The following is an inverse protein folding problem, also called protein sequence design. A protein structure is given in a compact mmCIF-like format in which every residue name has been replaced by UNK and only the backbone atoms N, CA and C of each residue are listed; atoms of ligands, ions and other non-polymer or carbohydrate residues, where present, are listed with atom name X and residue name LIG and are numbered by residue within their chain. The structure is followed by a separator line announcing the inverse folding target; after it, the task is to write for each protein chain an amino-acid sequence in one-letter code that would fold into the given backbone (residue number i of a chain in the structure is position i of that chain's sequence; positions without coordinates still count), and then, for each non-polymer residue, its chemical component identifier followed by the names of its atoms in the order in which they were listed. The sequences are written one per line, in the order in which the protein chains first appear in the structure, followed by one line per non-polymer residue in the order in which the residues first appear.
data_IF_276724394380
#
_entry.id   IF_276724394380
#
_cell.length_a   1.000
_cell.length_b   1.000
_cell.length_c   1.000
_cell.angle_alpha   90.00
_cell.angle_beta   90.00
_cell.angle_gamma   90.00
#
_symmetry.space_group_name_H-M   'P 1'
#
loop_
_entity.id
_entity.type
_entity.pdbx_description
1 polymer ?
#
# COMPACT_ATOMS: atom_id res chain seq x y z
N UNK A 1 -31.38 18.90 -12.93
CA UNK A 1 -29.98 19.23 -11.96
C UNK A 1 -29.37 18.67 -11.89
N UNK A 2 -28.19 18.65 -12.07
CA UNK A 2 -27.14 17.70 -11.51
C UNK A 2 -27.45 17.45 -9.96
N UNK A 3 -27.49 15.94 -9.19
CA UNK A 3 -27.14 16.16 -8.21
C UNK A 3 -26.28 15.98 -6.73
N UNK A 4 -25.40 16.59 -7.93
CA UNK A 4 -23.77 16.08 -7.44
C UNK A 4 -23.44 17.21 -6.75
N UNK A 5 -22.54 17.45 -5.50
CA UNK A 5 -21.78 18.20 -4.59
C UNK A 5 -22.18 19.38 -5.32
N UNK A 6 -20.96 19.24 -5.69
CA UNK A 6 -20.00 20.81 -6.84
C UNK A 6 -20.76 21.31 -7.23
N UNK A 7 -22.15 20.91 -8.08
CA UNK A 7 -23.05 21.70 -8.28
C UNK A 7 -24.05 22.52 -7.48
N UNK A 8 -24.39 22.05 -6.59
CA UNK A 8 -25.07 22.82 -5.38
C UNK A 8 -24.75 24.22 -4.92
N UNK A 9 -25.21 25.04 -4.93
CA UNK A 9 -24.93 26.33 -3.95
C UNK A 9 -24.31 26.09 -2.75
N UNK A 10 -23.19 26.91 -2.76
CA UNK A 10 -22.04 26.26 -1.18
C UNK A 10 -23.20 27.56 -0.28
N UNK A 11 -23.53 27.49 0.41
CA UNK A 11 -24.14 27.77 2.02
C UNK A 11 -23.05 28.93 2.38
N UNK A 12 -21.96 29.07 2.04
CA UNK A 12 -21.09 30.32 2.16
C UNK A 12 -20.94 31.27 0.93
N UNK A 13 -21.43 32.07 0.80
CA UNK A 13 -21.10 32.69 -0.43
C UNK A 13 -20.42 33.93 -0.03
N UNK A 14 -19.64 34.51 0.92
CA UNK A 14 -18.89 35.38 1.13
C UNK A 14 -17.62 34.50 1.19
N UNK A 15 -16.70 34.85 0.01
CA UNK A 15 -15.83 33.98 -0.08
C UNK A 15 -15.08 34.70 -0.98
N UNK A 16 -13.20 34.42 -0.37
CA UNK A 16 -12.00 34.84 -1.42
C UNK A 16 -11.37 33.97 -1.94
N UNK A 17 -10.90 34.35 -3.24
CA UNK A 17 -9.72 33.12 -4.40
C UNK A 17 -8.45 34.12 -4.39
N UNK A 18 -7.45 34.45 -3.24
CA UNK A 18 -6.65 35.44 -3.54
C UNK A 18 -5.44 33.93 -3.26
N UNK A 19 -5.03 33.06 -2.70
CA UNK A 19 -4.74 31.65 -2.77
C UNK A 19 -4.55 30.99 -4.41
N UNK A 20 -6.09 30.81 -4.70
CA UNK A 20 -6.29 30.26 -6.15
C UNK A 20 -6.09 31.10 -7.00
N UNK A 21 -6.07 32.44 -7.37
CA UNK A 21 -5.72 33.33 -8.50
C UNK A 21 -4.11 33.60 -7.86
N UNK A 22 -3.28 33.61 -6.99
CA UNK A 22 -1.89 33.10 -6.78
C UNK A 22 -1.56 32.53 -7.97
N UNK A 23 -1.79 31.34 -7.77
CA UNK A 23 -1.44 29.88 -8.10
C UNK A 23 -1.50 30.18 -9.10
N UNK A 24 -2.79 30.59 -9.63
CA UNK A 24 -3.32 30.27 -11.61
C UNK A 24 -2.71 31.41 -12.40
N UNK A 25 -2.37 32.48 -11.76
CA UNK A 25 -1.04 33.55 -12.24
C UNK A 25 0.07 32.51 -12.50
N UNK A 26 0.36 32.20 -11.30
CA UNK A 26 2.26 31.55 -11.59
C UNK A 26 2.12 30.45 -12.38
N UNK A 27 0.82 29.42 -12.44
CA UNK A 27 0.58 28.26 -13.38
C UNK A 27 0.26 29.07 -14.60
N UNK A 28 -0.41 29.97 -15.06
CA UNK A 28 -1.20 29.63 -16.40
C UNK A 28 -1.08 30.85 -16.60
N UNK A 29 -0.60 31.50 -16.12
CA UNK A 29 -0.62 33.60 -16.19
C UNK A 29 -2.29 33.81 -16.23
N UNK A 30 -3.25 33.33 -15.75
CA UNK A 30 -4.65 33.22 -15.46
C UNK A 30 -4.65 33.83 -14.37
N UNK A 31 -5.99 34.61 -13.97
CA UNK A 31 -6.49 35.19 -12.74
C UNK A 31 -7.93 34.65 -12.51
N UNK A 32 -8.92 33.88 -13.64
CA UNK A 32 -9.85 33.43 -13.50
C UNK A 32 -10.01 32.56 -12.74
N UNK A 33 -11.43 32.38 -12.00
CA UNK A 33 -12.00 31.00 -11.75
C UNK A 33 -12.34 30.19 -12.47
N UNK A 34 -11.83 29.14 -12.39
CA UNK A 34 -12.07 27.63 -13.80
C UNK A 34 -14.17 27.48 -13.77
N UNK A 35 -14.38 27.54 -15.07
CA UNK A 35 -15.67 27.45 -15.53
C UNK A 35 -16.44 26.49 -14.36
N UNK A 36 -17.97 26.92 -14.52
CA UNK A 36 -18.21 25.96 -13.55
C UNK A 36 -18.19 25.74 -12.14
N UNK A 37 -18.25 26.91 -11.51
CA UNK A 37 -17.66 27.72 -10.43
C UNK A 37 -19.05 28.41 -9.95
N UNK A 38 -20.44 28.41 -10.44
CA UNK A 38 -21.58 29.28 -10.43
C UNK A 38 -22.78 28.05 -10.61
N UNK A 39 -23.36 27.95 -9.33
CA UNK A 39 -24.83 27.22 -9.60
C UNK A 39 -25.87 27.47 -10.32
N UNK A 40 -25.74 28.86 -10.53
CA UNK A 40 -27.08 29.94 -10.65
C UNK A 40 -26.59 31.18 -11.13
N UNK A 41 -26.66 31.96 -11.66
CA UNK A 41 -26.34 33.60 -12.06
C UNK A 41 -25.63 34.34 -10.52
N UNK A 42 -24.44 34.40 -10.38
CA UNK A 42 -23.60 35.20 -9.82
C UNK A 42 -23.78 34.43 -7.85
N UNK A 43 -24.19 32.80 -8.28
CA UNK A 43 -24.33 32.32 -7.25
C UNK A 43 -23.11 31.31 -7.00
N UNK A 44 -22.09 31.66 -6.17
CA UNK A 44 -21.29 30.47 -6.28
C UNK A 44 -21.37 28.87 -5.45
N UNK A 45 -21.10 28.26 -6.13
CA UNK A 45 -21.32 26.11 -6.27
C UNK A 45 -20.88 25.83 -4.93
N UNK A 46 -20.60 24.73 -4.59
CA UNK A 46 -19.77 24.14 -3.37
C UNK A 46 -17.99 23.81 -4.73
N UNK A 47 -18.02 23.65 -5.58
CA UNK A 47 -16.85 23.64 -6.45
C UNK A 47 -15.98 25.31 -5.95
N UNK A 48 -16.66 26.41 -6.37
CA UNK A 48 -16.47 27.59 -5.69
C UNK A 48 -15.39 27.46 -4.22
N UNK A 49 -16.39 27.04 -3.19
CA UNK A 49 -16.30 26.70 -1.74
C UNK A 49 -14.89 25.52 -1.60
N UNK A 50 -14.39 24.70 -2.23
CA UNK A 50 -13.34 24.44 -2.53
C UNK A 50 -12.16 24.64 -2.79
N UNK A 51 -12.92 25.98 -4.16
CA UNK A 51 -11.32 26.91 -4.41
C UNK A 51 -11.36 27.96 -3.53
N UNK A 52 -11.84 28.24 -2.64
CA UNK A 52 -11.91 29.45 -1.67
C UNK A 52 -10.75 29.78 -0.71
N UNK A 53 -10.59 30.20 -0.04
CA UNK A 53 -9.42 30.87 0.77
C UNK A 53 -10.61 30.26 2.44
N UNK A 54 -11.54 29.99 2.07
CA UNK A 54 -12.20 29.33 3.48
C UNK A 54 -13.04 28.13 3.27
N UNK A 55 -12.29 27.37 2.27
CA UNK A 55 -12.55 25.71 1.95
C UNK A 55 -12.82 25.29 3.65
N UNK A 56 -13.81 24.93 4.40
CA UNK A 56 -14.00 24.38 5.78
C UNK A 56 -13.15 23.14 5.64
N UNK A 57 -13.09 22.35 4.83
CA UNK A 57 -12.44 20.82 4.87
C UNK A 57 -10.66 21.09 4.63
N UNK A 58 -10.21 20.59 5.63
CA UNK A 58 -8.90 20.25 5.81
C UNK A 58 -8.16 18.71 5.51
N UNK A 59 -6.57 18.75 4.80
CA UNK A 59 -6.07 17.89 5.19
C UNK A 59 -4.95 18.29 6.57
N UNK A 60 -5.20 17.22 7.31
CA UNK A 60 -4.46 17.01 8.79
C UNK A 60 -3.49 15.94 8.08
N UNK A 61 -1.79 16.03 8.25
CA UNK A 61 -0.92 15.28 8.33
C UNK A 61 -0.57 14.79 9.79
N UNK A 62 -0.52 13.83 10.14
CA UNK A 62 -0.21 13.54 11.57
C UNK A 62 1.37 12.86 11.45
N UNK A 63 2.07 12.93 11.89
CA UNK A 63 3.54 12.46 12.17
C UNK A 63 3.93 12.26 13.86
N UNK A 64 5.53 11.31 14.10
CA UNK A 64 5.61 11.20 15.39
C UNK A 64 6.07 12.87 16.11
N UNK A 65 6.37 13.71 15.18
CA UNK A 65 6.70 15.18 15.72
C UNK A 65 5.38 16.03 16.03
N UNK A 66 4.30 15.47 15.87
CA UNK A 66 3.17 16.45 15.92
C UNK A 66 1.98 16.40 14.50
N UNK A 67 1.40 17.39 14.62
CA UNK A 67 0.14 17.30 13.41
C UNK A 67 0.34 18.85 12.59
N UNK A 68 -0.05 18.89 11.47
CA UNK A 68 0.02 19.72 10.48
C UNK A 68 -1.23 20.24 10.42
N UNK A 69 -2.44 20.79 10.02
CA UNK A 69 -3.56 21.30 9.38
C UNK A 69 -2.75 22.50 8.16
N UNK A 70 -3.37 22.06 6.76
CA UNK A 70 -3.13 22.70 5.64
C UNK A 70 -4.95 23.72 5.92
N UNK A 71 -4.80 24.86 5.27
CA UNK A 71 -5.70 25.50 5.06
C UNK A 71 -5.77 26.18 3.31
N UNK A 72 -7.05 26.87 2.98
CA UNK A 72 -7.10 27.46 1.96
C UNK A 72 -7.63 26.36 0.95
N UNK A 73 -7.50 26.57 -0.46
CA UNK A 73 -8.05 25.87 -1.55
C UNK A 73 -7.83 24.01 -1.28
N UNK A 74 -8.48 23.09 -1.32
CA UNK A 74 -8.21 21.96 -0.88
C UNK A 74 -7.27 20.98 -1.67
N UNK A 75 -7.39 21.41 -3.48
CA UNK A 75 -6.11 21.36 -4.30
C UNK A 75 -4.93 21.44 -4.16
N UNK A 76 -4.96 22.92 -3.12
CA UNK A 76 -3.59 23.21 -2.81
C UNK A 76 -2.94 22.59 -1.31
N UNK A 77 -3.85 22.48 -0.40
CA UNK A 77 -3.57 21.75 0.71
C UNK A 77 -3.08 20.12 -0.09
N UNK A 78 -3.46 19.58 -0.83
CA UNK A 78 -3.08 18.44 -1.11
C UNK A 78 -1.37 18.70 -2.03
N UNK A 79 -1.73 19.74 -2.32
CA UNK A 79 0.15 19.89 -3.10
C UNK A 79 1.16 20.19 -2.53
N UNK A 80 0.51 20.86 -1.13
CA UNK A 80 1.47 21.64 -0.51
C UNK A 80 1.98 20.20 0.66
N UNK A 81 1.17 19.24 1.29
CA UNK A 81 1.15 18.08 1.46
C UNK A 81 1.96 17.23 0.80
N UNK A 82 1.98 16.67 -0.87
CA UNK A 82 2.84 16.23 -1.12
C UNK A 82 4.12 16.44 -1.37
N UNK A 83 4.37 17.82 -1.33
CA UNK A 83 5.74 18.31 -1.44
C UNK A 83 6.25 18.31 0.07
N UNK A 84 6.01 18.39 0.77
CA UNK A 84 6.29 18.34 1.78
C UNK A 84 6.67 16.75 2.99
N UNK A 85 5.17 15.80 1.80
CA UNK A 85 5.80 14.43 2.16
C UNK A 85 7.08 13.71 1.34
N UNK A 86 6.84 14.48 -0.05
CA UNK A 86 8.70 14.24 -1.07
C UNK A 86 9.42 14.59 -0.12
N UNK A 87 9.90 15.77 0.61
CA UNK A 87 10.95 15.91 1.23
C UNK A 87 11.61 15.55 2.33
N UNK A 88 10.21 15.50 2.97
CA UNK A 88 10.14 14.24 4.42
C UNK A 88 10.79 13.11 4.32
N UNK A 89 10.81 12.06 3.05
CA UNK A 89 10.51 11.11 2.90
C UNK A 89 12.26 10.45 2.55
N UNK A 90 12.62 9.87 3.25
CA UNK A 90 14.48 9.67 2.88
C UNK A 90 14.41 8.99 1.57
N UNK A 91 15.53 8.75 1.25
CA UNK A 91 16.07 7.70 0.29
C UNK A 91 16.65 6.63 0.91
N UNK A 92 16.47 5.53 0.50
CA UNK A 92 16.81 3.96 0.89
C UNK A 92 17.46 3.40 -0.49
N UNK A 93 18.37 2.57 -0.26
CA UNK A 93 18.60 1.57 -0.83
C UNK A 93 18.32 0.34 -0.91
N UNK A 94 17.93 -0.21 -1.97
CA UNK A 94 17.08 -1.10 -1.95
C UNK A 94 18.62 -2.45 -2.37
N UNK A 95 18.19 -3.19 -1.63
CA UNK A 95 19.46 -5.16 -1.75
C UNK A 95 19.39 -5.41 -2.86
N UNK A 96 20.56 -5.55 -3.74
CA UNK A 96 20.63 -5.46 -5.17
C UNK A 96 20.31 -4.73 -6.30
N UNK A 97 20.14 -3.09 -5.74
CA UNK A 97 20.22 -2.04 -6.76
C UNK A 97 20.93 -1.01 -6.70
N UNK A 98 21.55 -0.62 -7.67
CA UNK A 98 22.67 0.08 -7.47
C UNK A 98 21.92 1.47 -7.11
N UNK A 99 20.70 1.90 -7.61
CA UNK A 99 19.80 3.29 -7.51
C UNK A 99 19.25 3.01 -6.11
N UNK A 100 18.93 4.74 -5.80
CA UNK A 100 18.35 4.69 -4.50
C UNK A 100 16.92 5.19 -4.91
N UNK A 101 16.08 4.94 -3.61
CA UNK A 101 14.78 5.22 -4.15
C UNK A 101 14.37 6.16 -3.04
N UNK A 102 12.82 7.13 -3.32
CA UNK A 102 12.46 7.64 -2.26
C UNK A 102 11.87 6.72 -1.32
N UNK A 103 11.89 6.56 -0.06
CA UNK A 103 11.10 5.43 0.71
C UNK A 103 9.60 5.26 0.59
N UNK A 104 9.33 6.41 0.22
CA UNK A 104 7.75 6.28 -0.39
C UNK A 104 7.89 6.72 -1.70
N UNK A 105 7.56 5.79 -2.56
CA UNK A 105 7.31 6.35 -4.34
C UNK A 105 6.48 8.00 -4.17
N UNK A 106 6.94 8.97 -4.87
CA UNK A 106 6.23 10.26 -4.90
C UNK A 106 5.25 10.00 -5.65
N UNK A 107 4.97 9.11 -6.60
CA UNK A 107 4.05 8.94 -7.70
C UNK A 107 3.29 8.32 -7.25
N UNK A 108 3.26 7.24 -5.93
CA UNK A 108 2.07 6.71 -5.48
C UNK A 108 1.39 7.62 -4.16
N UNK A 109 2.33 8.64 -3.70
CA UNK A 109 1.99 9.33 -2.91
C UNK A 109 0.84 10.74 -3.38
N UNK A 110 1.43 10.94 -4.66
CA UNK A 110 0.66 11.92 -5.25
C UNK A 110 -0.95 11.37 -5.52
N UNK A 111 -0.81 10.37 -6.02
CA UNK A 111 -2.12 9.38 -7.01
C UNK A 111 -3.02 9.05 -5.62
N UNK A 112 -2.24 9.20 -4.34
CA UNK A 112 -3.21 8.38 -3.57
C UNK A 112 -3.65 10.18 -2.55
N UNK A 113 -3.19 10.61 -2.60
CA UNK A 113 -3.79 12.21 -2.52
C UNK A 113 -4.46 12.74 -3.11
N UNK A 114 -4.58 12.63 -4.55
CA UNK A 114 -5.58 13.07 -5.22
C UNK A 114 -6.49 12.07 -5.36
N UNK A 115 -6.51 11.11 -5.61
CA UNK A 115 -7.68 10.82 -4.64
C UNK A 115 -8.29 10.12 -3.98
N UNK A 116 -7.80 10.90 -2.73
CA UNK A 116 -8.73 10.87 -1.47
C UNK A 116 -9.35 12.30 -1.65
N UNK A 117 -8.69 13.45 -2.21
CA UNK A 117 -9.58 14.82 -2.82
C UNK A 117 -10.43 14.48 -3.83
N UNK A 118 -10.53 13.74 -4.45
CA UNK A 118 -11.27 13.83 -5.82
C UNK A 118 -12.33 12.73 -5.38
N UNK A 119 -12.23 11.89 -4.47
CA UNK A 119 -13.44 10.68 -4.07
C UNK A 119 -13.98 11.23 -2.39
N UNK A 120 -13.53 12.47 -2.09
CA UNK A 120 -13.70 13.16 -0.83
C UNK A 120 -15.45 13.19 -0.90
N UNK A 121 -16.01 12.63 0.31
CA UNK A 121 -17.78 12.90 0.52
C UNK A 121 -17.32 14.24 1.42
N UNK A 122 -17.93 15.23 1.07
CA UNK A 122 -18.32 16.52 1.45
C UNK A 122 -19.11 17.00 2.92
N UNK A 123 -20.29 16.11 2.24
CA UNK A 123 -21.08 15.85 3.27
C UNK A 123 -20.99 15.01 4.53
N UNK A 124 -20.12 14.75 5.28
CA UNK A 124 -19.22 13.76 6.36
C UNK A 124 -18.85 15.20 6.35
N UNK A 125 -18.57 16.24 7.79
CA UNK A 125 -18.25 16.88 8.41
C UNK A 125 -17.19 16.71 8.96
N UNK A 126 -15.88 15.60 7.98
CA UNK A 126 -14.61 14.95 8.12
C UNK A 126 -13.60 15.72 7.76
N UNK A 127 -12.59 15.78 8.23
CA UNK A 127 -10.77 16.37 7.05
C UNK A 127 -10.18 14.53 6.46
N UNK A 128 -9.68 15.24 5.41
CA UNK A 128 -9.04 14.24 5.22
C UNK A 128 -7.74 13.84 6.01
N UNK A 129 -7.66 12.75 7.11
CA UNK A 129 -6.46 12.72 7.65
C UNK A 129 -5.26 11.68 6.94
N UNK A 130 -4.45 12.27 7.15
CA UNK A 130 -2.42 11.56 6.75
C UNK A 130 -1.55 11.40 7.85
N UNK A 131 -1.87 10.03 7.83
CA UNK A 131 -0.65 9.46 9.08
C UNK A 131 0.42 9.02 8.66
N UNK A 132 1.34 9.45 8.76
CA UNK A 132 2.69 9.28 8.25
C UNK A 132 3.65 9.11 9.40
N UNK A 133 4.52 8.14 9.18
CA UNK A 133 5.22 7.11 10.37
C UNK A 133 7.06 6.29 9.55
N UNK A 134 7.33 5.58 9.80
CA UNK A 134 8.56 5.03 9.03
C UNK A 134 7.81 3.90 8.35
N UNK A 135 6.86 3.15 9.33
CA UNK A 135 6.87 1.95 8.22
C UNK A 135 5.79 2.39 7.04
N UNK A 136 4.86 3.08 7.00
CA UNK A 136 3.84 3.37 6.29
C UNK A 136 3.14 4.99 6.35
N UNK A 137 2.92 4.93 5.08
CA UNK A 137 1.67 6.30 4.88
C UNK A 137 0.49 6.20 4.69
N UNK A 138 -0.33 6.32 5.63
CA UNK A 138 -2.04 6.21 5.66
C UNK A 138 -2.72 7.24 5.07
N UNK A 139 -3.53 7.18 4.47
CA UNK A 139 -4.49 8.19 3.88
C UNK A 139 -6.22 7.84 4.01
N UNK A 140 -7.06 8.99 5.21
CA UNK A 140 -7.99 8.43 4.90
C UNK A 140 -9.02 9.20 4.23
N UNK A 141 -9.83 9.20 3.52
CA UNK A 141 -10.72 9.99 3.01
C UNK A 141 -12.04 9.92 3.56
N UNK A 142 -13.05 10.60 4.30
CA UNK A 142 -14.47 10.22 4.64
C UNK A 142 -15.44 9.96 3.26
N UNK A 143 -16.32 9.08 3.51
CA UNK A 143 -16.87 8.58 2.57
C UNK A 143 -16.28 7.35 1.94
N UNK A 144 -17.32 6.14 2.11
CA UNK A 144 -17.03 4.62 2.05
C UNK A 144 -17.00 4.52 0.22
N UNK A 145 -16.72 3.06 -0.37
CA UNK A 145 -16.85 2.91 -2.36
C UNK A 145 -17.82 3.61 -1.98
N UNK A 146 -18.17 4.00 -3.08
CA UNK A 146 -19.62 3.97 -3.97
C UNK A 146 -19.77 2.34 -5.39
N UNK A 147 -19.86 1.76 -5.16
CA UNK A 147 -20.34 0.43 -5.74
C UNK A 147 -20.31 -1.15 -4.43
N UNK A 148 -21.01 -2.05 -5.45
CA UNK A 148 -20.79 -3.15 -4.83
C UNK A 148 -19.64 -3.90 -4.42
N UNK A 149 -18.77 -3.92 -5.13
CA UNK A 149 -17.57 -4.88 -5.23
C UNK A 149 -16.05 -4.37 -4.91
N UNK A 150 -14.92 -4.47 -4.17
CA UNK A 150 -13.63 -4.30 -4.25
C UNK A 150 -12.95 -4.73 -5.63
N UNK A 151 -13.64 -5.39 -6.25
CA UNK A 151 -12.79 -5.44 -7.66
C UNK A 151 -13.03 -3.98 -8.44
N UNK A 152 -14.56 -4.12 -8.66
CA UNK A 152 -14.80 -2.82 -9.75
C UNK A 152 -13.57 -1.40 -9.40
N UNK A 153 -13.29 -1.41 -7.92
CA UNK A 153 -12.46 -0.50 -8.02
C UNK A 153 -11.06 -0.68 -8.53
N UNK A 154 -10.68 -1.22 -9.30
CA UNK A 154 -9.71 -1.76 -10.40
C UNK A 154 -10.41 -1.33 -11.94
N UNK A 155 -11.30 -0.94 -12.11
CA UNK A 155 -12.28 -0.90 -13.35
C UNK A 155 -12.61 0.56 -13.78
N UNK A 156 -13.21 0.93 -12.72
CA UNK A 156 -14.33 2.39 -13.16
C UNK A 156 -14.55 2.76 -11.53
N UNK A 157 -13.66 4.43 -11.63
CA UNK A 157 -14.67 5.13 -9.68
C UNK A 157 -15.09 6.42 -10.66
N UNK A 158 -16.07 6.55 -10.65
CA UNK A 158 -16.64 7.74 -11.39
C UNK A 158 -16.30 9.00 -10.27
N UNK A 159 -16.06 9.71 -10.33
CA UNK A 159 -15.25 10.93 -9.38
C UNK A 159 -16.37 11.46 -9.01
N UNK A 160 -16.62 11.81 -7.45
CA UNK A 160 -17.26 11.95 -6.70
C UNK A 160 -17.50 13.73 -6.63
N UNK A 161 -16.22 14.30 -7.05
CA UNK A 161 -15.56 15.83 -7.45
C UNK A 161 -15.36 15.80 -8.86
N UNK A 162 -16.26 15.75 -9.71
CA UNK A 162 -15.76 15.40 -11.41
C UNK A 162 -14.97 17.15 -11.61
N UNK A 163 -15.64 18.36 -11.25
CA UNK A 163 -14.89 19.21 -11.55
C UNK A 163 -13.64 19.31 -10.91
N UNK A 164 -13.29 19.21 -9.62
CA UNK A 164 -11.83 19.00 -8.85
C UNK A 164 -11.21 17.90 -9.63
N UNK A 165 -11.68 17.05 -10.02
CA UNK A 165 -11.03 16.02 -10.86
C UNK A 165 -10.89 16.77 -12.13
N UNK A 166 -11.18 17.10 -12.73
CA UNK A 166 -10.73 17.92 -14.27
C UNK A 166 -10.11 18.93 -14.12
N UNK A 167 -10.10 20.12 -12.58
CA UNK A 167 -9.10 20.58 -12.27
C UNK A 167 -7.63 20.26 -12.20
N UNK A 168 -7.37 18.83 -11.48
CA UNK A 168 -6.33 18.23 -10.87
C UNK A 168 -5.90 17.55 -12.34
N UNK A 169 -6.41 17.22 -12.81
CA UNK A 169 -5.98 16.48 -14.80
C UNK A 169 -5.15 17.92 -14.93
N UNK A 170 -5.75 18.74 -15.66
CA UNK A 170 -5.44 20.42 -15.76
C UNK A 170 -4.04 20.61 -15.53
N UNK A 171 -3.91 20.29 -13.68
CA UNK A 171 -2.75 20.35 -13.41
C UNK A 171 -1.63 19.41 -13.96
N UNK A 172 -1.95 18.41 -14.27
CA UNK A 172 -1.25 17.31 -14.79
C UNK A 172 -0.83 15.81 -13.55
N UNK A 173 -1.95 15.96 -11.98
CA UNK A 173 -1.75 15.50 -10.93
C UNK A 173 -2.46 14.09 -11.50
N UNK A 174 -3.45 13.92 -11.88
CA UNK A 174 -4.69 12.76 -12.38
C UNK A 174 -4.92 12.62 -13.48
N UNK A 175 -4.93 11.03 -14.22
CA UNK A 175 -5.03 10.33 -15.79
C UNK A 175 -6.67 10.41 -15.55
N UNK A 176 -7.17 10.55 -16.56
CA UNK A 176 -8.54 9.78 -16.77
C UNK A 176 -9.14 8.32 -16.98
N UNK A 177 -7.90 7.85 -17.23
CA UNK A 177 -8.15 6.16 -17.38
C UNK A 177 -8.33 5.73 -16.71
N UNK A 178 -9.02 5.95 -15.09
CA UNK A 178 -9.09 5.19 -14.14
C UNK A 178 -7.87 4.50 -13.55
N UNK A 179 -6.50 4.29 -14.41
CA UNK A 179 -5.59 3.49 -13.68
C UNK A 179 -4.68 4.09 -12.57
N UNK A 180 -5.58 4.66 -11.66
CA UNK A 180 -4.67 5.65 -10.61
C UNK A 180 -4.10 4.11 -9.13
N UNK A 181 -4.55 3.56 -9.16
CA UNK A 181 -4.47 2.13 -8.28
C UNK A 181 -3.78 1.08 -8.85
N UNK A 182 -3.70 1.06 -10.26
CA UNK A 182 -2.95 0.53 -11.29
C UNK A 182 -1.25 0.98 -11.42
N UNK A 183 -1.36 2.56 -11.26
CA UNK A 183 -0.07 3.21 -11.00
C UNK A 183 0.21 2.83 -9.47
N UNK A 184 -0.07 3.24 -8.88
CA UNK A 184 0.69 3.25 -6.91
C UNK A 184 0.86 1.44 -7.31
N UNK A 185 0.03 0.49 -7.26
CA UNK A 185 0.45 -0.92 -7.15
C UNK A 185 1.93 -0.83 -8.47
N UNK A 186 2.04 -0.28 -9.17
CA UNK A 186 3.03 -0.22 -10.08
C UNK A 186 4.27 0.34 -9.78
N UNK A 187 4.13 1.17 -8.38
CA UNK A 187 5.20 1.34 -7.97
C UNK A 187 5.60 0.34 -6.92
N UNK A 188 5.10 -0.59 -6.60
CA UNK A 188 5.50 -1.35 -5.57
C UNK A 188 5.76 -2.95 -5.88
N UNK A 189 5.44 -3.29 -7.40
CA UNK A 189 5.67 -4.48 -8.31
C UNK A 189 7.02 -5.06 -7.95
N UNK A 190 8.19 -4.01 -7.93
CA UNK A 190 9.68 -5.12 -7.69
C UNK A 190 10.14 -4.87 -6.73
N UNK A 191 9.37 -4.21 -5.31
CA UNK A 191 9.61 -4.58 -3.83
C UNK A 191 9.20 -5.71 -3.19
N UNK A 192 8.39 -6.30 -3.73
CA UNK A 192 7.09 -7.73 -3.14
C UNK A 192 6.30 -6.62 -2.02
N UNK A 193 6.28 -5.23 -1.60
CA UNK A 193 5.74 -5.19 -0.96
C UNK A 193 4.18 -4.39 -1.65
N UNK A 194 2.96 -4.52 -0.89
CA UNK A 194 1.71 -3.67 -1.60
C UNK A 194 1.04 -2.62 -1.00
N UNK A 195 0.75 -1.97 -1.13
CA UNK A 195 -0.66 -1.04 -0.72
C UNK A 195 -1.63 -1.74 -0.52
N UNK A 196 -2.38 -1.51 0.73
CA UNK A 196 -3.69 -2.13 1.71
C UNK A 196 -4.54 -0.82 1.47
N UNK A 197 -5.97 -1.74 0.77
CA UNK A 197 -7.10 -1.00 0.28
C UNK A 197 -7.90 -1.33 1.65
N UNK A 198 -8.47 -0.30 2.72
CA UNK A 198 -9.60 -0.58 3.48
C UNK A 198 -10.99 0.46 3.25
N UNK A 199 -12.27 -0.22 2.99
CA UNK A 199 -13.46 0.66 2.79
C UNK A 199 -14.34 0.07 3.82
N UNK A 200 -14.90 1.32 4.67
CA UNK A 200 -16.32 0.77 5.50
C UNK A 200 -17.30 2.01 4.63
N UNK A 201 -18.39 2.07 5.47
CA UNK A 201 -19.82 2.60 4.82
C UNK A 201 -18.80 4.27 4.91
N UNK A 202 -18.40 4.46 5.42
CA UNK A 202 -18.27 6.54 5.77
C UNK A 202 -16.90 6.66 5.77
N UNK A 203 -15.85 5.64 5.64
CA UNK A 203 -14.25 5.77 5.05
C UNK A 203 -14.07 5.40 3.98
N UNK A 204 -12.80 5.47 3.07
CA UNK A 204 -12.41 5.00 2.41
C UNK A 204 -10.92 5.05 3.30
N UNK A 205 -9.39 4.27 3.01
CA UNK A 205 -8.41 4.32 3.41
C UNK A 205 -7.17 3.76 2.52
N UNK A 206 -6.53 4.19 2.50
CA UNK A 206 -5.00 3.43 1.82
C UNK A 206 -3.52 3.68 2.60
N UNK A 207 -3.20 2.32 2.28
CA UNK A 207 -1.85 2.55 3.43
C UNK A 207 -0.55 2.12 1.92
N UNK A 208 0.11 3.11 1.91
CA UNK A 208 1.06 2.84 1.21
C UNK A 208 2.34 1.96 2.14
N UNK A 209 3.09 1.06 2.15
CA UNK A 209 4.14 0.46 2.97
C UNK A 209 5.41 1.51 2.60
N UNK A 210 6.16 1.73 3.22
CA UNK A 210 7.87 2.15 3.29
C UNK A 210 8.03 1.23 2.25
N UNK A 211 8.83 1.51 1.43
CA UNK A 211 9.84 0.23 0.95
C UNK A 211 11.34 -0.11 1.51
N UNK A 212 11.38 0.60 2.74
CA UNK A 212 12.30 0.46 3.78
C UNK A 212 12.13 -0.59 4.72
N UNK A 213 10.74 -1.07 4.29
CA UNK A 213 9.89 -2.20 5.71
C UNK A 213 10.15 -3.17 5.16
N UNK A 214 11.27 -4.16 5.43
CA UNK A 214 11.31 -4.91 5.34
C UNK A 214 11.27 -5.71 6.38
N UNK A 215 11.23 -5.46 7.72
CA UNK A 215 10.63 -6.34 8.75
C UNK A 215 9.53 -6.55 9.16
N UNK A 216 8.55 -6.37 7.72
CA UNK A 216 7.36 -6.90 8.08
C UNK A 216 7.10 -8.09 6.72
N UNK A 217 7.89 -7.91 5.56
CA UNK A 217 8.14 -9.56 4.55
C UNK A 217 8.58 -10.79 5.49
N UNK A 218 9.59 -10.78 6.17
CA UNK A 218 10.36 -11.76 6.45
C UNK A 218 8.74 -12.74 6.88
N UNK A 219 8.26 -12.51 8.20
CA UNK A 219 7.70 -13.23 8.84
C UNK A 219 6.41 -14.15 8.09
N UNK A 220 5.75 -13.29 7.16
CA UNK A 220 4.85 -13.81 6.21
C UNK A 220 5.28 -14.25 5.01
N UNK A 221 6.22 -14.33 4.71
CA UNK A 221 6.91 -15.09 3.18
C UNK A 221 7.80 -16.10 3.64
N UNK A 222 8.34 -16.32 4.74
CA UNK A 222 8.48 -17.39 5.37
C UNK A 222 7.66 -18.19 6.01
N UNK A 223 6.71 -17.93 6.74
CA UNK A 223 5.25 -18.64 6.98
C UNK A 223 4.73 -18.93 5.32
N UNK A 224 4.66 -18.35 4.33
CA UNK A 224 4.01 -18.60 2.96
C UNK A 224 4.95 -20.19 2.30
N UNK A 225 6.62 -20.04 2.80
CA UNK A 225 7.47 -21.22 2.48
C UNK A 225 7.38 -22.10 3.13
N UNK A 226 7.36 -21.99 4.39
CA UNK A 226 6.80 -23.15 5.57
C UNK A 226 5.45 -24.24 5.43
N UNK A 227 4.36 -22.85 4.91
CA UNK A 227 3.33 -23.46 4.81
C UNK A 227 2.96 -24.72 3.37
N UNK A 228 3.67 -24.24 2.72
CA UNK A 228 3.41 -24.74 1.14
C UNK A 228 4.77 -26.12 0.98
N UNK A 229 5.90 -25.74 1.54
CA UNK A 229 6.75 -26.89 2.36
C UNK A 229 5.48 -28.11 2.98
N UNK A 230 5.18 -27.34 3.91
CA UNK A 230 3.78 -28.45 4.74
C UNK A 230 3.44 -28.96 3.88
N UNK A 231 2.47 -28.58 3.00
CA UNK A 231 1.29 -29.18 1.69
C UNK A 231 2.35 -30.10 1.24
N UNK A 232 3.55 -29.97 0.55
CA UNK A 232 4.05 -30.47 -0.58
C UNK A 232 5.50 -31.12 -0.59
N UNK A 233 5.61 -31.01 0.99
CA UNK A 233 7.15 -31.75 1.09
C UNK A 233 8.40 -31.59 0.53
N UNK A 234 8.34 -30.57 -0.37
CA UNK A 234 9.41 -30.17 -0.66
C UNK A 234 9.09 -28.91 -1.89
N UNK A 235 9.68 -27.77 -2.63
CA UNK A 235 10.12 -26.86 -3.46
C UNK A 235 11.06 -26.93 -3.98
N UNK A 236 11.08 -26.13 -5.28
CA UNK A 236 12.62 -25.55 -5.65
C UNK A 236 12.30 -23.91 -5.74
N UNK A 237 13.99 -23.32 -5.92
CA UNK A 237 14.16 -22.21 -6.06
C UNK A 237 12.86 -20.73 -6.81
N UNK A 238 12.75 -21.85 -8.34
CA UNK A 238 11.75 -21.19 -9.09
C UNK A 238 10.52 -21.19 -8.66
N UNK A 239 9.87 -22.25 -8.22
CA UNK A 239 8.45 -22.40 -7.44
C UNK A 239 8.54 -21.48 -6.17
N UNK A 240 9.04 -21.48 -5.14
CA UNK A 240 8.95 -20.89 -4.39
C UNK A 240 9.00 -19.13 -4.64
N UNK A 241 10.07 -18.73 -5.98
CA UNK A 241 9.53 -17.37 -5.59
C UNK A 241 8.74 -16.97 -6.82
N UNK A 242 8.19 -17.74 -7.73
CA UNK A 242 6.82 -17.85 -7.96
C UNK A 242 6.07 -17.47 -7.35
N UNK A 243 5.52 -18.19 -6.49
CA UNK A 243 4.95 -18.67 -5.03
C UNK A 243 4.73 -17.22 -4.15
N UNK A 244 5.92 -16.38 -3.53
CA UNK A 244 5.97 -15.02 -3.23
C UNK A 244 5.99 -13.96 -3.91
N UNK A 245 6.10 -14.25 -5.66
CA UNK A 245 6.12 -13.06 -6.63
C UNK A 245 7.42 -12.39 -6.33
N UNK A 246 8.21 -12.74 -5.93
CA UNK A 246 9.61 -12.11 -6.16
C UNK A 246 10.61 -12.89 -7.14
N UNK A 247 11.32 -12.29 -7.58
CA UNK A 247 12.51 -12.80 -8.44
C UNK A 247 13.57 -13.34 -7.67
N UNK A 248 14.18 -14.36 -8.23
CA UNK A 248 14.94 -15.47 -7.61
C UNK A 248 16.37 -14.89 -7.13
N UNK A 249 16.90 -13.96 -7.33
CA UNK A 249 17.91 -13.65 -6.47
C UNK A 249 18.03 -13.06 -5.23
N UNK A 250 16.43 -12.72 -4.75
CA UNK A 250 16.05 -12.31 -3.93
C UNK A 250 15.62 -13.19 -2.77
N UNK A 251 15.73 -14.10 -2.98
CA UNK A 251 15.03 -15.52 -2.53
C UNK A 251 16.12 -16.32 -1.13
N UNK A 252 17.34 -15.50 -1.67
CA UNK A 252 18.70 -15.89 -0.84
C UNK A 252 18.58 -15.34 0.84
N UNK A 253 18.46 -14.49 0.98
CA UNK A 253 17.84 -13.78 2.21
C UNK A 253 16.88 -14.81 2.86
N UNK A 254 15.68 -15.10 2.40
CA UNK A 254 14.36 -15.91 3.05
C UNK A 254 15.15 -17.46 3.36
N UNK A 255 15.48 -17.66 2.33
CA UNK A 255 16.41 -19.12 2.51
C UNK A 255 17.33 -18.92 3.56
N UNK A 256 18.49 -18.37 3.74
CA UNK A 256 18.94 -17.51 4.55
C UNK A 256 18.64 -17.42 6.40
N UNK A 257 17.48 -17.00 6.00
CA UNK A 257 16.69 -17.19 7.42
C UNK A 257 16.01 -17.91 7.99
N UNK A 258 15.23 -18.72 6.76
CA UNK A 258 14.74 -19.96 7.65
C UNK A 258 16.06 -20.91 8.04
N UNK A 259 16.94 -21.18 7.46
CA UNK A 259 17.88 -22.42 7.51
C UNK A 259 18.68 -21.64 8.68
N UNK A 260 19.06 -20.48 9.10
CA UNK A 260 19.26 -20.20 10.26
C UNK A 260 18.51 -20.14 11.61
N UNK A 261 17.43 -20.05 11.08
CA UNK A 261 16.66 -20.64 12.03
C UNK A 261 16.08 -21.97 12.30
N UNK A 262 16.77 -22.78 11.59
CA UNK A 262 16.71 -24.03 11.73
C UNK A 262 15.61 -24.75 11.50
N UNK A 263 14.98 -24.06 10.31
CA UNK A 263 13.20 -24.54 9.70
C UNK A 263 13.20 -25.52 8.65
N UNK A 264 14.25 -24.79 7.42
CA UNK A 264 14.48 -25.48 6.57
C UNK A 264 16.19 -26.60 6.14
N UNK A 265 15.51 -27.45 5.54
CA UNK A 265 16.62 -28.41 4.38
C UNK A 265 17.13 -27.55 3.46
N UNK A 266 18.58 -27.30 2.85
CA UNK A 266 18.77 -27.32 1.04
C UNK A 266 19.50 -28.56 1.12
N UNK A 267 19.12 -28.98 -0.37
CA UNK A 267 19.38 -30.50 -0.83
C UNK A 267 20.06 -29.35 -2.55
N UNK A 268 21.66 -29.80 -2.57
CA UNK A 268 22.32 -29.42 -3.41
C UNK A 268 23.22 -27.90 -3.50
N UNK A 269 24.19 -27.58 -4.79
CA UNK A 269 24.48 -26.61 -4.78
C UNK A 269 23.45 -25.08 -4.80
N UNK A 270 23.41 -24.27 -3.86
CA UNK A 270 22.09 -23.28 -4.20
C UNK A 270 22.13 -22.47 -5.67
N UNK A 271 21.30 -23.28 -6.21
CA UNK A 271 20.85 -23.13 -7.64
C UNK A 271 19.42 -23.21 -8.04
N UNK A 272 19.41 -23.11 -9.27
CA UNK A 272 17.83 -23.07 -9.85
C UNK A 272 17.52 -24.76 -9.61
N UNK A 273 18.36 -25.53 -9.64
CA UNK A 273 18.01 -27.20 -9.13
C UNK A 273 18.02 -27.65 -7.67
N UNK A 274 18.28 -26.29 -6.82
CA UNK A 274 18.30 -26.86 -5.46
C UNK A 274 16.59 -27.07 -4.62
N UNK A 275 16.65 -27.79 -3.68
CA UNK A 275 15.41 -28.46 -2.91
C UNK A 275 15.44 -27.52 -1.57
N UNK A 276 14.21 -27.35 -1.39
CA UNK A 276 14.04 -27.06 0.20
C UNK A 276 12.74 -28.03 1.09
N UNK A 277 13.34 -28.45 2.18
CA UNK A 277 12.42 -29.31 3.01
C UNK A 277 12.20 -28.80 4.33
N UNK A 278 11.40 -28.92 5.05
CA UNK A 278 11.18 -28.89 6.15
C UNK A 278 12.27 -29.40 6.97
N UNK A 279 12.52 -28.73 8.15
CA UNK A 279 13.33 -29.46 8.48
C UNK A 279 12.61 -30.55 9.71
N UNK A 280 12.83 -31.85 10.09
CA UNK A 280 12.02 -32.57 11.38
C UNK A 280 11.94 -31.50 12.73
N UNK A 281 10.91 -31.65 13.69
CA UNK A 281 11.06 -30.83 14.63
C UNK A 281 11.72 -31.35 15.38
N UNK A 282 12.78 -31.70 16.40
CA UNK A 282 13.64 -31.89 17.26
C UNK A 282 13.28 -33.14 18.10
N UNK A 283 12.10 -33.33 18.63
CA UNK A 283 10.78 -33.91 19.51
C UNK A 283 10.75 -35.24 18.89
N UNK A 284 10.69 -35.22 17.74
CA UNK A 284 10.84 -36.68 16.61
C UNK A 284 12.00 -37.67 16.39
N UNK A 285 13.40 -37.34 17.11
CA UNK A 285 14.61 -38.11 16.52
C UNK A 285 15.08 -38.84 18.13
N UNK A 286 14.15 -38.67 19.03
CA UNK A 286 14.77 -39.56 20.25
C UNK A 286 14.19 -40.89 20.62
N UNK A 287 12.75 -40.81 19.79
CA UNK A 287 12.06 -41.96 20.03
C UNK A 287 12.50 -43.40 19.03
N UNK A 288 13.03 -43.04 17.71
CA UNK A 288 13.20 -43.90 17.30
C UNK A 288 14.60 -44.18 17.29
N UNK A 289 15.54 -44.31 18.56
CA UNK A 289 16.73 -44.80 18.33
C UNK A 289 17.12 -45.52 19.68
N UNK A 290 15.77 -45.87 20.34
CA UNK A 290 16.06 -46.22 21.46
C UNK A 290 15.24 -48.03 21.58
N UNK A 291 14.36 -48.38 20.27
CA UNK A 291 13.63 -49.89 20.41
C UNK A 291 14.82 -50.46 19.58
N UNK A 292 15.54 -50.65 19.88
CA UNK A 292 16.24 -52.27 19.36
C UNK A 292 15.91 -53.18 20.78
N UNK A 293 15.13 -54.28 20.57
CA UNK A 293 15.41 -55.41 21.24
C UNK A 293 16.74 -55.54 21.56
N UNK A 294 17.69 -55.96 22.82
CA UNK A 294 18.44 -56.10 22.97
C UNK A 294 19.43 -57.60 22.04
N UNK A 295 20.35 -57.61 21.47
CA UNK A 295 21.42 -58.79 21.78
C UNK A 295 21.49 -59.51 22.90
N UNK A 296 20.91 -60.39 23.12
CA UNK A 296 21.55 -61.51 24.68
C UNK A 296 22.25 -62.95 23.92
N UNK A 297 23.33 -62.65 24.12
CA UNK A 297 24.48 -63.95 23.96
C UNK A 297 24.20 -64.47 24.92
N UNK A 298 24.09 -66.16 24.58
CA UNK A 298 25.15 -67.24 25.32
C UNK A 298 24.05 -67.58 26.66
N UNK A 299 24.30 -69.53 25.90
CA UNK A 299 24.50 -70.44 27.17
C UNK A 299 23.45 -71.30 27.19
N UNK A 300 23.29 -72.61 26.79
CA UNK A 300 22.87 -73.61 27.02
C UNK A 300 22.20 -74.98 25.88
N UNK A 301 23.00 -75.08 25.51
CA UNK A 301 22.46 -77.10 24.48
C UNK A 301 22.05 -77.41 25.78
N UNK A 302 20.94 -78.82 25.43
CA UNK A 302 21.17 -79.41 24.83
C UNK A 302 19.81 -79.88 24.25
N UNK A 303 20.21 -81.27 23.82
CA UNK A 303 19.17 -82.51 23.20
C UNK A 303 18.10 -82.48 22.05
N UNK A 304 18.29 -82.77 21.14
CA UNK A 304 17.61 -84.27 20.55
C UNK A 304 16.34 -84.05 20.33
N UNK A 305 15.62 -83.93 19.53
CA UNK A 305 14.68 -85.36 18.76
C UNK A 305 14.11 -84.76 17.45
N UNK A 306 14.34 -85.73 16.55
CA UNK A 306 12.98 -85.60 15.39
C UNK A 306 11.63 -85.36 15.53
N UNK A 307 11.25 -84.62 14.48
CA UNK A 307 9.94 -85.39 13.69
C UNK A 307 9.56 -84.40 12.53
#
# INVERSE_FOLDING_TARGET
MSNNFEDRPAERQKMTFKTYREFARKRWDESSLPEGTYARRNVYNNFALLLADQCPWHLVLRTKNGEKVYFGPLFIQMIECAILLKEATPFVQLLGRASRYKRLPSVAVEEALANAVIHFDASLEQDIIIDFNEESLTITSPGGFIGEDLFDVIVSTCPRNPKTSLLLKRLGYVRLEGSGLRQIKGCYTTSGLMPTIMSGSDSFCIQLPSLDNRQRTNLQETEVVLEYLRCNGSGNIVTISRLLMIQVHNMDFIIDTLESENKIMVMGLRSKRSLFYLKPAAEEQEDSILQRPGIRSSAGMPDCICC
#
